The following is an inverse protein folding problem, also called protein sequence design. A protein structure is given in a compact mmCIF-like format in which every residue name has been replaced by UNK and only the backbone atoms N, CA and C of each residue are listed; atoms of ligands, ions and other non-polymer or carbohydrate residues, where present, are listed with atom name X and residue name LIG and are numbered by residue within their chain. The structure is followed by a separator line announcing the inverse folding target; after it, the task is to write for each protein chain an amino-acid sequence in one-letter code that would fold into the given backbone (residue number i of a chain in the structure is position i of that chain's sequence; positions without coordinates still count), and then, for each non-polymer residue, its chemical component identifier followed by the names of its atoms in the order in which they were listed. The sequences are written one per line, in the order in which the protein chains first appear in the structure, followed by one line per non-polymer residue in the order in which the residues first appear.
data_IF_034135127445
#
_entry.id   IF_034135127445
#
_cell.length_a   1.000
_cell.length_b   1.000
_cell.length_c   1.000
_cell.angle_alpha   90.00
_cell.angle_beta   90.00
_cell.angle_gamma   90.00
#
_symmetry.space_group_name_H-M   'P 1'
#
loop_
_entity.id
_entity.type
_entity.pdbx_description
1 polymer ?
#
# COMPACT_ATOMS: atom_id res chain seq x y z
N UNK A 1 -11.76 -21.88 -15.40
CA UNK A 1 -10.33 -21.53 -14.94
C UNK A 1 -9.44 -22.69 -14.31
N UNK A 2 -8.66 -22.84 -14.65
CA UNK A 2 -7.63 -23.97 -13.67
C UNK A 2 -7.40 -23.69 -12.06
N UNK A 3 -7.26 -24.94 -11.78
CA UNK A 3 -7.52 -24.88 -10.15
C UNK A 3 -6.14 -23.59 -9.84
N UNK A 4 -4.82 -23.49 -10.60
CA UNK A 4 -3.58 -23.27 -10.62
C UNK A 4 -3.98 -21.64 -10.34
N UNK A 5 -4.80 -20.84 -11.28
CA UNK A 5 -4.95 -19.74 -11.49
C UNK A 5 -5.94 -19.20 -10.78
N UNK A 6 -6.54 -20.20 -10.36
CA UNK A 6 -7.77 -19.96 -9.28
C UNK A 6 -7.79 -19.39 -8.28
N UNK A 7 -6.41 -20.65 -7.44
CA UNK A 7 -5.39 -19.84 -6.14
C UNK A 7 -4.80 -18.94 -6.63
N UNK A 8 -4.14 -18.46 -7.58
CA UNK A 8 -3.22 -17.17 -7.76
C UNK A 8 -4.32 -16.22 -7.48
N UNK A 9 -5.18 -16.35 -8.00
CA UNK A 9 -6.38 -15.06 -8.19
C UNK A 9 -6.83 -14.30 -6.86
N UNK A 10 -7.29 -15.78 -6.31
CA UNK A 10 -7.58 -15.60 -5.01
C UNK A 10 -6.60 -15.25 -3.66
N UNK A 11 -5.65 -15.67 -3.57
CA UNK A 11 -4.34 -15.24 -3.23
C UNK A 11 -3.84 -13.83 -3.29
N UNK A 12 -3.86 -13.51 -4.88
CA UNK A 12 -3.91 -11.95 -5.24
C UNK A 12 -4.73 -11.32 -4.93
N UNK A 13 -6.54 -11.30 -4.43
CA UNK A 13 -7.57 -10.47 -4.21
C UNK A 13 -7.40 -10.47 -2.62
N UNK A 14 -6.74 -11.34 -1.67
CA UNK A 14 -6.54 -11.51 -0.38
C UNK A 14 -5.32 -10.35 -0.24
N UNK A 15 -3.89 -10.84 -1.06
CA UNK A 15 -3.24 -9.67 -1.02
C UNK A 15 -3.88 -8.08 -1.37
N UNK A 16 -4.56 -7.73 -2.39
CA UNK A 16 -5.11 -6.58 -2.28
C UNK A 16 -5.65 -6.53 -1.29
N UNK A 17 -6.93 -7.05 -0.55
CA UNK A 17 -7.32 -6.58 0.70
C UNK A 17 -6.51 -6.36 2.14
N UNK A 18 -5.52 -7.31 2.04
CA UNK A 18 -4.50 -7.19 3.12
C UNK A 18 -3.55 -5.53 3.06
N UNK A 19 -3.03 -5.26 2.24
CA UNK A 19 -2.75 -3.90 1.70
C UNK A 19 -3.35 -2.90 1.93
N UNK A 20 -4.21 -3.31 1.28
CA UNK A 20 -5.40 -1.98 1.32
C UNK A 20 -5.77 -1.71 3.06
N UNK A 21 -6.06 -2.56 4.02
CA UNK A 21 -6.30 -2.23 5.48
C UNK A 21 -5.33 -1.55 5.86
N UNK A 22 -3.54 -2.15 5.81
CA UNK A 22 -2.72 -2.01 6.14
C UNK A 22 -2.31 -0.27 5.76
N UNK A 23 -2.49 -0.18 4.61
CA UNK A 23 -2.45 1.28 4.22
C UNK A 23 -3.99 2.47 4.41
N UNK A 24 -4.72 1.81 4.79
CA UNK A 24 -5.46 2.50 5.29
C UNK A 24 -5.62 2.66 6.82
N UNK A 25 -5.12 2.06 7.72
CA UNK A 25 -4.88 2.23 8.94
C UNK A 25 -3.97 3.14 9.00
N UNK A 26 -2.94 3.11 8.28
CA UNK A 26 -1.59 3.92 8.31
C UNK A 26 -1.44 5.66 7.89
N UNK A 27 -2.26 5.91 6.26
CA UNK A 27 -2.48 7.05 5.72
C UNK A 27 -2.94 8.27 6.81
N UNK A 28 -4.03 7.94 7.35
CA UNK A 28 -4.72 8.85 8.59
C UNK A 28 -3.91 9.55 9.41
N UNK A 29 -3.11 8.69 10.08
CA UNK A 29 -2.36 9.20 11.05
C UNK A 29 -0.64 9.43 10.88
N UNK A 30 -0.86 9.09 9.73
CA UNK A 30 1.10 9.71 9.38
C UNK A 30 0.31 11.18 9.58
N UNK A 31 -0.03 11.85 9.91
CA UNK A 31 0.26 13.47 10.38
C UNK A 31 0.08 13.52 11.33
N UNK A 32 -0.57 12.77 11.94
CA UNK A 32 -0.43 12.62 13.76
C UNK A 32 0.68 12.30 13.78
N UNK A 33 1.04 11.25 13.36
CA UNK A 33 2.84 10.54 13.64
C UNK A 33 3.66 11.87 13.76
N UNK A 34 3.74 12.75 12.60
CA UNK A 34 4.61 13.74 12.40
C UNK A 34 4.61 14.72 13.36
N UNK A 35 3.76 14.67 13.39
CA UNK A 35 2.98 15.94 14.62
C UNK A 35 3.91 15.80 15.95
N UNK A 36 3.38 14.42 16.56
CA UNK A 36 3.54 13.92 17.46
C UNK A 36 5.32 13.76 17.99
N UNK A 37 5.42 13.43 17.00
CA UNK A 37 6.87 12.28 16.98
C UNK A 37 8.27 13.40 16.37
N UNK A 38 7.81 14.25 16.11
CA UNK A 38 8.76 15.32 15.42
C UNK A 38 8.77 16.81 15.42
N UNK A 39 7.48 16.96 16.32
CA UNK A 39 6.32 18.40 16.66
C UNK A 39 6.49 19.27 15.71
N UNK A 40 6.22 18.89 14.21
CA UNK A 40 5.91 19.81 13.19
C UNK A 40 4.71 20.52 12.93
N UNK A 41 4.67 21.39 13.06
CA UNK A 41 3.90 22.38 12.28
C UNK A 41 2.83 22.29 11.71
N UNK A 42 1.67 22.52 11.21
CA UNK A 42 0.72 21.82 10.36
C UNK A 42 1.13 22.16 8.88
N UNK A 43 1.57 23.48 8.44
CA UNK A 43 2.47 23.59 7.19
C UNK A 43 3.20 22.54 7.08
N UNK A 44 3.91 22.42 7.92
CA UNK A 44 5.34 21.12 7.29
C UNK A 44 4.86 20.02 7.03
N UNK A 45 4.01 19.64 7.92
CA UNK A 45 3.20 18.05 7.54
C UNK A 45 2.21 18.23 6.33
N UNK A 46 1.79 19.54 5.89
CA UNK A 46 1.37 19.58 4.45
C UNK A 46 1.91 19.47 3.68
N UNK A 47 3.46 19.99 3.67
CA UNK A 47 4.34 19.94 2.67
C UNK A 47 5.15 18.52 2.89
N UNK A 48 5.62 17.99 4.09
CA UNK A 48 5.72 16.53 3.65
C UNK A 48 5.10 15.59 3.34
N UNK A 49 3.68 15.80 3.56
CA UNK A 49 2.78 14.78 2.88
C UNK A 49 2.72 14.95 1.14
N UNK A 50 2.16 16.52 0.81
CA UNK A 50 2.43 16.45 -0.15
C UNK A 50 3.51 15.81 -1.18
N UNK A 51 5.04 16.40 -0.52
CA UNK A 51 6.20 15.72 -1.48
C UNK A 51 6.11 14.32 -1.32
N UNK A 52 5.76 13.54 -0.45
CA UNK A 52 5.66 12.22 -0.17
C UNK A 52 4.91 11.56 -0.97
N UNK A 53 3.61 11.98 -1.48
CA UNK A 53 2.58 11.77 -2.31
C UNK A 53 2.85 12.03 -3.59
N UNK A 54 3.52 13.01 -3.89
CA UNK A 54 3.49 13.18 -5.38
C UNK A 54 4.89 12.43 -5.82
N UNK A 55 5.89 12.82 -4.95
CA UNK A 55 6.78 11.61 -5.53
C UNK A 55 6.51 9.90 -5.87
N UNK A 56 5.49 9.55 -4.60
CA UNK A 56 5.16 8.31 -4.71
C UNK A 56 4.13 8.13 -5.93
N UNK A 57 3.56 8.88 -6.09
CA UNK A 57 2.44 8.81 -7.84
C UNK A 57 3.92 9.13 -9.25
N UNK A 58 4.58 10.37 -9.31
CA UNK A 58 5.54 10.17 -10.28
C UNK A 58 6.38 8.99 -10.40
N UNK A 59 6.65 8.46 -9.34
CA UNK A 59 7.66 7.46 -9.65
C UNK A 59 6.99 5.80 -10.11
N UNK A 60 5.23 5.97 -9.28
CA UNK A 60 4.88 4.67 -9.62
C UNK A 60 4.33 4.89 -11.28
N UNK A 61 4.16 5.83 -11.74
CA UNK A 61 4.04 5.67 -13.66
C UNK A 61 5.08 5.31 -14.31
N UNK A 62 5.93 5.54 -13.59
CA UNK A 62 7.78 5.13 -14.07
C UNK A 62 7.64 3.92 -14.01
N UNK A 63 7.62 3.17 -12.89
CA UNK A 63 7.67 1.85 -12.11
C UNK A 63 6.42 0.96 -13.05
N UNK A 64 5.30 1.48 -13.32
CA UNK A 64 4.04 0.77 -13.69
C UNK A 64 4.14 0.48 -15.04
N UNK A 65 5.07 1.26 -16.03
CA UNK A 65 5.45 1.29 -17.61
C UNK A 65 6.48 0.36 -17.37
N UNK A 66 7.25 0.42 -16.04
CA UNK A 66 8.85 -0.76 -16.36
C UNK A 66 7.92 -2.31 -15.92
N UNK A 67 6.84 -2.17 -15.34
CA UNK A 67 6.47 -3.61 -15.02
C UNK A 67 6.21 -4.16 -16.50
N UNK A 68 5.69 -3.76 -17.31
CA UNK A 68 5.41 -4.31 -18.45
C UNK A 68 6.38 -4.93 -19.02
N UNK A 69 7.42 -4.73 -19.28
CA UNK A 69 8.75 -5.47 -18.95
C UNK A 69 9.46 -6.75 -18.56
N UNK A 70 8.86 -6.82 -17.34
CA UNK A 70 9.20 -7.76 -16.35
C UNK A 70 8.30 -8.87 -15.85
N UNK A 71 8.20 -10.17 -15.12
CA UNK A 71 7.23 -11.02 -14.70
C UNK A 71 6.02 -10.15 -13.71
N UNK A 72 4.99 -10.24 -14.12
CA UNK A 72 4.25 -9.30 -13.07
C UNK A 72 4.29 -9.89 -11.67
N UNK A 73 4.45 -11.31 -11.40
CA UNK A 73 4.18 -11.99 -10.27
C UNK A 73 5.88 -11.44 -9.34
N UNK A 74 6.27 -11.81 -9.85
CA UNK A 74 7.73 -11.18 -9.14
C UNK A 74 7.62 -9.99 -9.09
N UNK A 75 7.64 -8.66 -9.83
CA UNK A 75 6.99 -7.54 -9.78
C UNK A 75 5.97 -6.79 -8.39
N UNK A 76 5.15 -7.27 -8.52
CA UNK A 76 4.43 -7.20 -7.29
C UNK A 76 4.79 -7.97 -6.03
N UNK A 77 5.76 -9.01 -6.02
CA UNK A 77 6.23 -9.45 -4.87
C UNK A 77 7.74 -8.32 -4.51
N UNK A 78 8.17 -7.49 -5.79
CA UNK A 78 9.27 -6.35 -4.72
C UNK A 78 8.50 -5.12 -4.30
N UNK A 79 7.18 -4.96 -5.00
CA UNK A 79 6.02 -4.12 -4.86
C UNK A 79 5.43 -4.16 -3.33
N UNK A 80 5.21 -5.64 -3.09
CA UNK A 80 5.38 -5.85 -1.18
C UNK A 80 6.38 -5.71 -0.76
N UNK A 81 7.60 -6.24 -0.70
CA UNK A 81 8.87 -6.40 -0.19
C UNK A 81 9.08 -4.63 0.29
N UNK A 82 8.88 -3.91 -1.02
CA UNK A 82 8.98 -2.49 -0.64
C UNK A 82 7.99 -2.11 0.39
N UNK A 83 6.72 -1.92 0.33
CA UNK A 83 6.02 -1.64 0.60
C UNK A 83 5.90 -1.94 2.82
N UNK A 84 6.27 -3.19 2.75
CA UNK A 84 6.74 -3.81 3.98
C UNK A 84 7.43 -3.20 4.74
N UNK A 85 8.91 -3.12 3.78
CA UNK A 85 10.13 -2.45 4.40
C UNK A 85 9.73 -1.15 5.10
N UNK A 86 8.85 -0.43 3.78
CA UNK A 86 8.59 1.28 4.53
C UNK A 86 8.27 1.30 5.43
N UNK A 87 7.25 0.71 5.91
CA UNK A 87 6.49 0.32 7.41
C UNK A 87 7.23 0.13 8.45
N UNK A 88 8.37 -0.94 8.20
CA UNK A 88 8.76 -1.23 9.16
C UNK A 88 10.37 -0.20 9.49
N UNK A 89 10.34 0.25 8.73
CA UNK A 89 11.45 1.27 8.66
C UNK A 89 10.86 2.59 9.09
N UNK A 90 9.59 3.53 8.89
CA UNK A 90 9.04 4.61 9.56
C UNK A 90 9.61 3.98 11.63
N UNK A 91 8.81 3.69 11.84
CA UNK A 91 9.02 3.14 13.70
C UNK A 91 10.47 3.11 14.27
N UNK A 92 11.87 3.07 13.36
CA UNK A 92 13.08 2.48 13.57
C UNK A 92 13.65 3.82 13.53
N UNK A 93 13.32 4.48 12.24
CA UNK A 93 14.22 5.89 12.18
C UNK A 93 13.99 6.97 12.72
N UNK A 94 15.11 7.99 13.19
CA UNK A 94 14.86 9.09 13.56
C UNK A 94 15.08 10.49 12.98
N UNK A 95 14.75 10.45 12.01
CA UNK A 95 15.02 11.60 10.77
C UNK A 95 13.39 11.84 9.94
N UNK A 96 13.13 12.87 10.30
CA UNK A 96 11.63 13.47 9.22
C UNK A 96 12.42 13.15 8.00
N UNK A 97 13.47 13.50 7.54
CA UNK A 97 13.27 13.52 5.94
C UNK A 97 13.00 12.17 5.66
N UNK A 98 13.89 10.79 6.23
CA UNK A 98 14.21 9.59 5.84
C UNK A 98 12.41 8.67 6.24
N UNK A 99 11.54 9.10 7.20
CA UNK A 99 10.13 9.01 7.62
C UNK A 99 9.24 9.84 6.25
N UNK A 100 9.62 10.98 5.61
CA UNK A 100 8.86 11.31 4.56
C UNK A 100 9.46 10.17 3.17
N UNK A 101 10.77 10.16 3.05
CA UNK A 101 11.07 9.57 1.91
C UNK A 101 10.53 7.59 2.30
N UNK A 102 10.54 7.18 3.19
CA UNK A 102 9.84 5.77 3.41
C UNK A 102 8.45 6.11 2.90
N UNK A 103 7.57 6.70 3.38
CA UNK A 103 6.72 7.47 3.16
C UNK A 103 6.21 7.26 1.46
N UNK A 104 6.92 7.94 1.08
CA UNK A 104 6.81 8.04 -0.29
C UNK A 104 6.59 6.92 -0.87
N UNK A 105 8.21 6.09 -0.62
CA UNK A 105 8.29 4.46 -1.19
C UNK A 105 6.72 3.46 -0.95
N UNK A 106 6.51 3.83 0.22
CA UNK A 106 5.15 2.98 0.91
C UNK A 106 3.85 3.47 -0.60
N UNK A 107 3.85 4.69 -0.82
CA UNK A 107 2.70 5.20 -1.75
C UNK A 107 3.24 4.59 -3.27
N UNK A 108 4.33 4.76 -3.75
CA UNK A 108 4.85 4.20 -4.68
C UNK A 108 4.62 3.04 -4.70
N UNK A 109 5.44 2.13 -4.01
CA UNK A 109 5.04 0.45 -3.93
C UNK A 109 3.23 0.32 -4.09
N UNK A 110 2.65 0.75 -3.04
CA UNK A 110 1.00 0.55 -2.88
C UNK A 110 0.38 0.48 -4.40
N UNK A 111 0.82 1.84 -5.03
CA UNK A 111 0.48 2.19 -6.69
C UNK A 111 0.75 1.09 -7.53
N UNK A 112 2.03 1.08 -7.65
CA UNK A 112 2.64 -0.13 -7.96
C UNK A 112 2.08 -1.25 -8.18
N UNK A 113 1.73 -2.08 -7.26
CA UNK A 113 1.37 -3.13 -6.71
C UNK A 113 -0.14 -2.95 -7.76
N UNK A 114 -1.07 -2.37 -7.10
CA UNK A 114 -2.23 -2.24 -7.58
C UNK A 114 -2.23 -1.95 -9.15
N UNK A 115 -1.38 -1.06 -9.69
CA UNK A 115 -1.30 -1.12 -11.36
C UNK A 115 -1.41 -2.30 -12.03
N UNK A 116 -0.09 -3.50 -11.58
CA UNK A 116 0.08 -4.63 -12.15
C UNK A 116 -0.46 -5.69 -11.41
N UNK A 117 -1.17 -5.81 -10.28
CA UNK A 117 -2.23 -6.41 -10.00
C UNK A 117 -3.66 -6.34 -11.41
N UNK A 118 -4.29 -5.45 -11.74
CA UNK A 118 -4.86 -5.36 -12.87
C UNK A 118 -4.74 -5.66 -13.88
N UNK A 119 -3.57 -5.11 -14.67
CA UNK A 119 -2.88 -5.83 -15.51
C UNK A 119 -2.54 -7.35 -15.06
N UNK A 120 -2.54 -8.01 -14.14
CA UNK A 120 -1.90 -9.10 -14.23
C UNK A 120 -3.75 -10.11 -14.72
N UNK A 121 -4.53 -9.09 -13.53
CA UNK A 121 -5.82 -9.84 -14.35
C UNK A 121 -6.78 -9.15 -15.62
N UNK A 122 -6.02 -8.65 -16.50
CA UNK A 122 -6.56 -8.53 -17.66
C UNK A 122 -6.15 -9.24 -18.72
N UNK A 123 -4.42 -9.95 -17.79
CA UNK A 123 -3.63 -10.68 -19.07
C UNK A 123 -4.10 -12.42 -18.98
N UNK A 124 -4.49 -12.70 -17.66
CA UNK A 124 -4.82 -13.89 -17.29
C UNK A 124 -5.98 -14.25 -17.25
N UNK A 125 -7.20 -13.66 -17.43
CA UNK A 125 -8.51 -14.22 -16.91
C UNK A 125 -9.02 -13.57 -18.55
N UNK A 126 -10.21 -14.83 -18.80
CA UNK A 126 -11.21 -15.37 -19.62
C UNK A 126 -11.93 -13.63 -19.64
N UNK A 127 -12.62 -12.94 -20.75
CA UNK A 127 -13.38 -12.23 -21.02
C UNK A 127 -14.39 -11.92 -19.61
N UNK A 128 -15.31 -12.85 -19.60
CA UNK A 128 -16.57 -13.74 -18.87
C UNK A 128 -15.51 -12.96 -17.14
N UNK A 129 -14.69 -13.82 -17.13
CA UNK A 129 -14.16 -13.84 -15.86
C UNK A 129 -13.66 -12.30 -15.30
N UNK A 130 -13.45 -11.75 -16.21
CA UNK A 130 -12.71 -10.50 -15.52
C UNK A 130 -13.63 -9.42 -15.23
N UNK A 131 -15.10 -9.13 -15.16
CA UNK A 131 -15.24 -8.21 -14.97
C UNK A 131 -15.76 -8.67 -13.77
N UNK A 132 -16.50 -9.72 -13.07
CA UNK A 132 -16.33 -10.71 -11.94
C UNK A 132 -14.99 -10.59 -11.06
N UNK A 133 -14.21 -10.73 -11.37
CA UNK A 133 -12.80 -10.51 -10.87
C UNK A 133 -12.19 -8.53 -10.45
N UNK A 134 -12.61 -7.95 -10.83
CA UNK A 134 -12.54 -6.64 -11.47
C UNK A 134 -13.50 -5.77 -10.08
N UNK A 135 -14.37 -6.38 -10.30
CA UNK A 135 -15.97 -5.58 -9.15
C UNK A 135 -15.43 -6.65 -7.68
N UNK A 136 -15.24 -7.86 -7.53
CA UNK A 136 -14.25 -8.30 -6.24
C UNK A 136 -13.17 -7.47 -6.11
N UNK A 137 -12.67 -7.70 -6.57
CA UNK A 137 -11.02 -6.49 -6.26
C UNK A 137 -11.94 -5.14 -5.83
N UNK A 138 -12.67 -4.45 -6.32
CA UNK A 138 -12.90 -2.91 -6.15
C UNK A 138 -13.99 -3.36 -4.82
N UNK A 139 -14.63 -4.48 -4.77
CA UNK A 139 -15.36 -4.10 -2.99
C UNK A 139 -14.14 -4.48 -2.26
N UNK A 140 -12.88 -5.40 -2.05
CA UNK A 140 -11.87 -5.49 -1.15
C UNK A 140 -11.59 -4.41 -1.12
N UNK A 141 -11.36 -3.34 -1.79
CA UNK A 141 -10.61 -2.32 -1.47
C UNK A 141 -11.28 -1.40 -0.97
N UNK A 142 -12.49 -1.22 -0.95
CA UNK A 142 -13.65 -0.70 -0.42
C UNK A 142 -13.09 -1.51 0.71
N UNK A 143 -13.75 -2.64 1.00
CA UNK A 143 -13.66 -3.36 2.38
C UNK A 143 -12.52 -2.66 3.18
N UNK A 144 -11.55 -2.38 2.87
CA UNK A 144 -9.70 -2.35 2.97
C UNK A 144 -10.17 -0.90 3.66
N UNK A 145 -10.56 0.16 2.91
CA UNK A 145 -10.66 1.63 3.31
C UNK A 145 -11.58 1.75 4.43
N UNK A 146 -12.92 1.01 4.32
CA UNK A 146 -13.56 0.96 5.58
C UNK A 146 -13.22 0.33 6.94
N UNK A 147 -12.10 -0.56 6.49
CA UNK A 147 -11.97 -1.20 8.13
C UNK A 147 -10.53 -0.50 8.64
N UNK A 148 -9.87 -0.17 7.33
CA UNK A 148 -8.30 0.57 8.03
C UNK A 148 -8.44 1.54 8.97
N UNK A 149 -8.91 2.39 8.49
CA UNK A 149 -8.73 4.20 9.69
C UNK A 149 -9.60 3.37 11.03
N UNK A 150 -10.54 2.89 11.04
CA UNK A 150 -11.15 2.64 12.60
C UNK A 150 -9.89 1.35 13.10
N UNK A 151 -9.28 0.65 12.41
CA UNK A 151 -8.31 -0.34 13.40
C UNK A 151 -6.84 1.04 13.66
N UNK A 152 -6.69 1.79 13.01
CA UNK A 152 -5.75 2.48 12.86
C UNK A 152 -5.78 3.34 14.25
N UNK A 153 -7.04 4.20 14.30
CA UNK A 153 -7.54 4.54 15.68
C UNK A 153 -7.45 4.07 16.83
N UNK A 154 -8.11 2.74 16.80
CA UNK A 154 -7.83 1.73 17.94
C UNK A 154 -6.57 1.43 18.18
N UNK A 155 -5.19 1.32 17.42
CA UNK A 155 -3.77 1.10 17.29
C UNK A 155 -3.57 2.52 17.70
N UNK A 156 -3.86 3.69 17.58
CA UNK A 156 -2.82 4.95 17.61
C UNK A 156 -2.97 4.93 19.19
N UNK A 157 -4.17 4.95 19.80
CA UNK A 157 -4.78 4.59 21.27
C UNK A 157 -3.83 3.93 22.35
N UNK A 158 -3.34 2.78 21.78
CA UNK A 158 -2.03 1.75 22.69
C UNK A 158 -1.18 2.54 22.59
N UNK A 159 -0.54 2.32 20.80
CA UNK A 159 0.98 2.90 20.64
C UNK A 159 0.39 3.75 19.79
N UNK A 160 1.51 4.80 19.11
CA UNK A 160 1.65 5.57 18.04
C UNK A 160 2.37 4.64 16.36
N UNK A 161 3.21 3.63 16.95
CA UNK A 161 3.70 2.63 16.22
C UNK A 161 3.24 2.02 15.69
N UNK A 162 1.98 1.71 16.40
CA UNK A 162 0.90 -0.08 15.99
C UNK A 162 0.69 -0.26 14.70
N UNK A 163 0.10 1.28 14.14
CA UNK A 163 -0.76 0.83 12.99
C UNK A 163 0.49 0.50 11.68
N UNK A 164 1.93 1.36 11.91
CA UNK A 164 3.09 0.77 10.92
C UNK A 164 3.40 -0.59 11.26
N UNK A 165 2.93 -1.34 12.31
CA UNK A 165 3.78 -2.84 12.27
C UNK A 165 2.51 -3.40 12.38
N UNK A 166 0.99 -2.98 12.31
CA UNK A 166 -0.13 -4.01 11.35
C UNK A 166 0.27 -4.00 10.03
N UNK A 167 0.11 -2.79 9.69
CA UNK A 167 0.31 -2.58 7.88
C UNK A 167 2.11 -3.51 7.78
N UNK A 168 2.97 -3.38 8.16
CA UNK A 168 3.95 -4.55 7.92
C UNK A 168 3.79 -6.09 7.87
N UNK A 169 3.00 -6.36 9.21
CA UNK A 169 2.33 -7.88 9.12
C UNK A 169 1.19 -8.21 7.83
N UNK A 170 0.26 -7.40 8.04
CA UNK A 170 -0.87 -7.49 6.41
C UNK A 170 -0.06 -7.47 5.27
N UNK A 171 1.38 -7.05 4.81
CA UNK A 171 1.95 -7.22 3.75
C UNK A 171 2.85 -8.58 3.44
N UNK A 172 3.58 -9.45 4.80
CA UNK A 172 4.12 -10.36 5.15
C UNK A 172 3.33 -11.66 4.81
#
# INVERSE_FOLDING_TARGET
MNLSLRRSTSALLASSLLLTIGHGATLPFMTIYLSRQYSLSVDLIGYAMTIALTIGVVFSLGFGILADKFDKKRYMLLAITAFASGFIAIPLVNNVTLVVLFFALINCAYSVFATVLKAWFADNLSSTSKTKIFSINYTMLNIGWTIGPPLGTLLVMQSINLPFWLAAICSA
#
